data_IF_896195959800
#
_entry.id   IF_896195959800
#
_cell.length_a   1.000
_cell.length_b   1.000
_cell.length_c   1.000
_cell.angle_alpha   90.00
_cell.angle_beta   90.00
_cell.angle_gamma   90.00
#
_symmetry.space_group_name_H-M   'P 1'
#
loop_
_entity.id
_entity.type
_entity.pdbx_description
1 polymer ?
#
# COMPACT_ATOMS: atom_id res chain seq x y z
N UNK A 1 -15.22 0.10 -7.06
CA UNK A 1 -15.39 0.83 -6.29
C UNK A 1 -14.40 1.99 -6.43
N UNK A 2 -15.25 3.39 -6.26
CA UNK A 2 -14.41 4.51 -6.11
C UNK A 2 -13.25 4.36 -5.51
N UNK A 3 -11.91 4.75 -5.72
CA UNK A 3 -10.82 5.49 -4.77
C UNK A 3 -11.07 6.12 -3.20
N UNK A 4 -10.82 5.61 -2.27
CA UNK A 4 -10.68 5.90 -0.86
C UNK A 4 -9.79 6.86 -0.68
N UNK A 5 -9.60 8.08 -0.21
CA UNK A 5 -8.55 8.85 0.11
C UNK A 5 -8.54 9.45 1.45
N UNK A 6 -9.83 9.34 2.06
CA UNK A 6 -9.87 9.18 3.77
C UNK A 6 -9.79 7.63 4.46
N UNK A 7 -9.02 8.28 5.83
CA UNK A 7 -8.89 7.18 6.67
C UNK A 7 -10.42 6.51 6.55
N UNK A 8 -9.88 4.91 6.29
CA UNK A 8 -10.44 4.21 5.69
C UNK A 8 -10.34 2.35 7.04
N UNK A 9 -9.69 2.86 7.59
CA UNK A 9 -9.08 1.73 8.36
C UNK A 9 -9.75 2.21 9.83
N UNK A 10 -10.01 1.07 10.79
CA UNK A 10 -10.52 1.76 12.37
C UNK A 10 -9.21 1.70 13.17
N UNK A 11 -7.81 1.75 12.59
CA UNK A 11 -6.81 1.78 13.69
C UNK A 11 -5.65 1.92 12.57
N UNK A 12 -5.74 3.36 11.96
CA UNK A 12 -4.46 3.71 10.82
C UNK A 12 -3.18 3.42 11.67
N UNK A 13 -3.10 4.07 12.67
CA UNK A 13 -1.59 4.05 13.68
C UNK A 13 -1.27 2.64 14.32
N UNK A 14 -1.54 1.56 14.45
CA UNK A 14 -1.31 0.55 14.73
C UNK A 14 -1.42 -0.34 12.92
N UNK A 15 -1.94 0.05 12.00
CA UNK A 15 -1.37 -0.58 10.61
C UNK A 15 -0.26 -0.12 9.89
N UNK A 16 0.20 1.15 10.38
CA UNK A 16 1.36 2.00 10.00
C UNK A 16 2.43 1.36 10.80
N UNK A 17 2.44 1.26 12.26
CA UNK A 17 3.65 0.24 12.66
C UNK A 17 3.38 -1.10 12.54
N UNK A 18 2.48 -1.93 11.88
CA UNK A 18 3.12 -2.95 11.15
C UNK A 18 3.57 -2.67 10.03
N UNK A 19 3.46 -1.93 8.85
CA UNK A 19 4.12 -1.39 7.79
C UNK A 19 5.42 -1.53 8.09
N UNK A 20 6.26 -0.57 9.16
CA UNK A 20 7.40 -0.37 9.88
C UNK A 20 8.11 -1.27 10.21
N UNK A 21 7.88 -2.01 10.94
CA UNK A 21 8.21 -3.14 11.58
C UNK A 21 8.57 -4.13 10.19
N UNK A 22 7.51 -4.38 9.45
CA UNK A 22 7.59 -5.40 8.25
C UNK A 22 9.15 -4.79 7.40
N UNK A 23 9.58 -3.70 7.57
CA UNK A 23 10.95 -2.84 7.40
C UNK A 23 11.92 -3.43 7.79
N UNK A 24 11.87 -3.64 9.29
CA UNK A 24 13.06 -3.57 10.65
C UNK A 24 14.23 -4.16 9.84
N UNK A 25 15.17 -3.92 10.14
CA UNK A 25 16.17 -4.92 9.36
C UNK A 25 16.88 -5.57 7.91
N UNK A 26 15.95 -4.47 6.83
CA UNK A 26 16.05 -4.88 5.68
C UNK A 26 17.20 -3.71 4.94
N UNK A 27 17.83 -3.71 3.88
CA UNK A 27 18.42 -2.41 3.13
C UNK A 27 17.65 -1.61 2.37
N UNK A 28 18.27 -0.96 2.12
CA UNK A 28 16.76 0.19 1.19
C UNK A 28 16.91 -0.55 0.36
N UNK A 29 17.03 -1.57 -0.53
CA UNK A 29 16.44 -1.87 -2.14
C UNK A 29 15.77 -3.66 -1.35
N UNK A 30 15.85 -4.23 -0.41
CA UNK A 30 15.02 -5.18 0.44
C UNK A 30 13.32 -4.33 0.36
N UNK A 31 13.68 -3.07 1.17
CA UNK A 31 12.37 -2.83 1.63
C UNK A 31 11.75 -2.16 0.28
N UNK A 32 12.44 -1.47 -0.67
CA UNK A 32 12.02 -1.24 -2.05
C UNK A 32 11.02 -2.04 -2.83
N UNK A 33 11.48 -3.89 -2.71
CA UNK A 33 11.21 -4.87 -3.26
C UNK A 33 10.15 -5.65 -2.61
N UNK A 34 10.43 -4.98 -0.90
CA UNK A 34 8.90 -5.56 0.16
C UNK A 34 8.00 -4.43 -0.58
N UNK A 35 7.89 -3.40 -0.39
CA UNK A 35 6.78 -2.51 -1.03
C UNK A 35 6.56 -2.82 -2.61
N UNK A 36 7.12 -3.08 -3.29
CA UNK A 36 7.06 -3.38 -4.88
C UNK A 36 5.76 -4.68 -4.91
N UNK A 37 6.06 -5.42 -4.07
CA UNK A 37 5.38 -6.65 -3.74
C UNK A 37 4.09 -6.58 -3.30
N UNK A 38 3.93 -5.71 -2.29
CA UNK A 38 2.90 -5.46 -1.22
C UNK A 38 1.61 -4.42 -2.16
N UNK A 39 2.37 -3.98 -3.16
CA UNK A 39 1.24 -3.06 -3.99
C UNK A 39 0.77 -3.98 -5.16
N UNK A 40 1.30 -5.03 -5.30
CA UNK A 40 1.19 -5.72 -6.58
C UNK A 40 -0.05 -6.55 -6.07
N UNK A 41 -0.06 -7.65 -4.63
CA UNK A 41 -0.86 -8.47 -3.37
C UNK A 41 -2.13 -7.11 -3.20
N UNK A 42 -1.86 -6.22 -3.29
CA UNK A 42 -3.22 -5.32 -2.66
C UNK A 42 -3.77 -4.93 -4.01
N UNK A 43 -3.11 -4.79 -5.10
CA UNK A 43 -3.60 -4.39 -6.37
C UNK A 43 -4.35 -5.42 -7.05
N UNK A 44 -4.16 -6.77 -6.56
CA UNK A 44 -5.03 -7.92 -6.80
C UNK A 44 -6.11 -7.82 -6.10
N UNK A 45 -5.75 -7.91 -4.94
CA UNK A 45 -7.08 -7.71 -3.71
C UNK A 45 -7.98 -6.51 -4.57
N UNK A 46 -7.55 -5.45 -4.58
CA UNK A 46 -8.79 -4.37 -5.47
C UNK A 46 -9.36 -4.61 -6.41
N UNK A 47 -8.86 -5.56 -7.11
CA UNK A 47 -9.12 -5.84 -8.84
C UNK A 47 -9.76 -5.50 -9.41
N UNK A 48 -9.73 -3.85 -9.48
CA UNK A 48 -10.57 -3.00 -10.54
C UNK A 48 -9.40 -1.75 -11.21
N UNK A 49 -9.38 -2.28 -12.10
CA UNK A 49 -8.03 -1.02 -13.45
C UNK A 49 -8.21 0.19 -13.44
N UNK A 50 -9.91 0.62 -13.03
CA UNK A 50 -10.42 1.82 -13.02
C UNK A 50 -9.51 2.84 -11.80
N UNK A 51 -9.87 2.26 -10.62
CA UNK A 51 -9.20 2.26 -9.06
C UNK A 51 -7.67 2.09 -8.89
N UNK A 52 -7.26 1.35 -9.65
CA UNK A 52 -5.51 1.36 -9.69
C UNK A 52 -4.93 2.54 -10.78
N UNK A 53 -5.68 2.88 -11.55
CA UNK A 53 -5.13 3.86 -12.05
C UNK A 53 -5.83 5.28 -11.56
N UNK A 54 -6.85 5.55 -10.76
CA UNK A 54 -6.98 6.51 -10.42
C UNK A 54 -5.73 6.83 -9.20
N UNK A 55 -5.58 5.90 -8.59
CA UNK A 55 -4.40 5.49 -7.14
C UNK A 55 -3.24 5.99 -7.78
N UNK A 56 -3.02 5.29 -9.02
CA UNK A 56 -1.31 5.89 -9.80
C UNK A 56 -1.25 7.25 -9.96
N UNK A 57 -2.78 8.23 -10.30
CA UNK A 57 -2.28 9.69 -10.42
C UNK A 57 -2.49 9.95 -9.06
N UNK A 58 -3.02 9.66 -8.04
CA UNK A 58 -3.46 10.55 -6.85
C UNK A 58 -1.73 10.16 -6.23
N UNK A 59 -0.95 9.50 -6.63
CA UNK A 59 0.09 8.91 -5.73
C UNK A 59 1.53 9.75 -6.36
N UNK A 60 1.04 10.37 -7.41
CA UNK A 60 2.24 11.42 -8.24
C UNK A 60 2.48 13.01 -8.12
#
# INVERSE_FOLDING_TARGET
MPLILDPNLPDPDGFYQELLAAHEGLTKSESDALNARLILILANQIGDRAVLTEALRAAR
#
